data_IF_762130162993
#
_entry.id   IF_762130162993
#
_cell.length_a   1.000
_cell.length_b   1.000
_cell.length_c   1.000
_cell.angle_alpha   90.00
_cell.angle_beta   90.00
_cell.angle_gamma   90.00
#
_symmetry.space_group_name_H-M   'P 1'
#
loop_
_entity.id
_entity.type
_entity.pdbx_description
1 polymer ?
#
# COMPACT_ATOMS: atom_id res chain seq x y z
N UNK A 1 20.65 16.47 -6.48
CA UNK A 1 20.89 15.82 -7.01
C UNK A 1 19.73 15.49 -8.29
N UNK A 2 19.80 15.66 -9.36
CA UNK A 2 19.30 15.04 -10.27
C UNK A 2 18.86 13.91 -10.92
N UNK A 3 17.90 13.01 -10.44
CA UNK A 3 17.85 12.06 -10.36
C UNK A 3 17.06 11.66 -12.06
N UNK A 4 17.97 10.75 -12.73
CA UNK A 4 17.48 10.51 -14.04
C UNK A 4 16.01 9.99 -13.92
N UNK A 5 15.43 10.05 -15.56
CA UNK A 5 14.18 9.73 -15.35
C UNK A 5 14.25 8.05 -15.14
N UNK A 6 15.05 7.79 -15.89
CA UNK A 6 15.51 6.10 -15.09
C UNK A 6 15.52 5.77 -13.95
N UNK A 7 16.29 6.34 -13.04
CA UNK A 7 16.18 6.35 -11.61
C UNK A 7 14.66 6.75 -11.11
N UNK A 8 14.20 7.63 -11.53
CA UNK A 8 12.15 8.05 -11.06
C UNK A 8 11.55 6.38 -11.12
N UNK A 9 12.16 6.32 -12.64
CA UNK A 9 10.79 4.71 -12.85
C UNK A 9 11.27 3.57 -12.05
N UNK A 10 12.41 3.96 -11.78
CA UNK A 10 12.33 2.42 -10.87
C UNK A 10 12.08 2.38 -9.70
N UNK A 11 12.41 3.74 -9.02
CA UNK A 11 11.96 3.99 -7.35
C UNK A 11 10.39 3.56 -7.27
N UNK A 12 9.63 3.93 -8.59
CA UNK A 12 7.95 4.15 -8.82
C UNK A 12 8.03 2.24 -8.26
N UNK A 13 8.20 1.55 -9.43
CA UNK A 13 7.97 0.10 -9.15
C UNK A 13 7.99 -0.64 -8.23
N UNK A 14 9.55 -0.20 -7.55
CA UNK A 14 9.60 -0.75 -6.18
C UNK A 14 8.43 -0.10 -5.28
N UNK A 15 8.49 1.13 -5.50
CA UNK A 15 7.16 1.85 -4.20
C UNK A 15 5.66 0.91 -4.63
N UNK A 16 5.49 0.34 -5.83
CA UNK A 16 4.01 0.20 -6.14
C UNK A 16 3.95 -1.31 -5.65
N UNK A 17 5.45 -2.30 -5.95
CA UNK A 17 5.10 -3.53 -5.07
C UNK A 17 5.35 -3.41 -4.10
N UNK A 18 5.91 -2.56 -3.02
CA UNK A 18 5.70 -2.70 -1.78
C UNK A 18 4.15 -1.97 -1.34
N UNK A 19 3.49 -1.02 -1.59
CA UNK A 19 2.05 -0.89 -1.70
C UNK A 19 1.25 -1.85 -2.01
N UNK A 20 1.26 -2.76 -3.01
CA UNK A 20 -0.04 -4.22 -3.51
C UNK A 20 0.50 -5.52 -2.60
N UNK A 21 1.44 -5.15 -1.49
CA UNK A 21 2.35 -5.93 -0.96
C UNK A 21 1.26 -5.83 0.66
N UNK A 22 0.92 -4.36 0.86
CA UNK A 22 0.47 -4.43 1.79
C UNK A 22 -1.47 -4.28 2.04
N UNK A 23 -1.78 -3.87 0.30
CA UNK A 23 -2.62 -4.00 -0.21
C UNK A 23 -3.69 -5.41 0.35
N UNK A 24 -2.51 -6.08 -0.31
CA UNK A 24 -2.99 -7.55 -0.49
C UNK A 24 -2.85 -8.76 1.31
N UNK A 25 -2.04 -7.72 2.02
CA UNK A 25 -1.69 -8.04 3.83
C UNK A 25 -3.30 -7.56 4.36
N UNK A 26 -3.67 -6.47 3.71
CA UNK A 26 -4.89 -5.52 4.43
C UNK A 26 -6.44 -6.44 3.75
N UNK A 27 -6.42 -7.11 2.57
CA UNK A 27 -7.38 -8.17 2.67
C UNK A 27 -7.34 -9.01 3.14
N UNK A 28 -6.05 -9.87 3.06
CA UNK A 28 -6.22 -10.85 4.35
C UNK A 28 -6.39 -10.47 5.87
N UNK A 29 -6.18 -9.89 6.28
CA UNK A 29 -6.87 -9.38 7.72
C UNK A 29 -8.19 -9.12 7.21
N UNK A 30 -8.80 -8.15 6.70
CA UNK A 30 -10.22 -8.57 6.51
C UNK A 30 -11.00 -9.37 6.42
N UNK A 31 -10.34 -10.47 5.58
CA UNK A 31 -11.20 -11.74 5.13
C UNK A 31 -10.87 -12.42 6.48
N UNK A 32 -9.55 -12.46 6.96
CA UNK A 32 -9.55 -13.11 8.34
C UNK A 32 -10.78 -12.93 9.38
N UNK A 33 -11.12 -11.97 9.85
CA UNK A 33 -12.42 -11.18 10.59
C UNK A 33 -13.33 -11.74 10.10
N UNK A 34 -13.99 -11.61 8.84
CA UNK A 34 -15.19 -12.28 8.53
C UNK A 34 -15.18 -13.68 8.67
N UNK A 35 -14.19 -14.36 9.06
CA UNK A 35 -14.14 -15.34 8.86
C UNK A 35 -13.89 -16.51 10.42
N UNK A 36 -14.16 -15.86 11.15
CA UNK A 36 -13.77 -16.54 12.43
C UNK A 36 -12.90 -16.59 13.24
N UNK A 37 -13.67 -15.60 14.61
CA UNK A 37 -12.93 -16.04 16.09
C UNK A 37 -11.56 -15.03 16.80
N UNK A 38 -10.62 -14.92 15.94
CA UNK A 38 -9.39 -14.60 16.33
C UNK A 38 -9.68 -13.03 16.62
N UNK A 39 -10.55 -12.56 16.94
CA UNK A 39 -10.37 -10.74 17.16
C UNK A 39 -8.79 -10.50 18.27
N UNK A 40 -8.08 -11.17 18.77
CA UNK A 40 -7.11 -11.33 19.06
C UNK A 40 -6.02 -10.77 18.24
N UNK A 41 -5.60 -11.45 17.29
CA UNK A 41 -4.73 -11.18 16.51
C UNK A 41 -4.75 -9.80 15.58
N UNK A 42 -5.51 -8.59 15.74
CA UNK A 42 -5.75 -7.73 15.05
C UNK A 42 -6.45 -6.97 15.22
N UNK A 43 -5.87 -5.73 16.03
CA UNK A 43 -6.19 -4.83 17.00
C UNK A 43 -7.07 -3.99 15.55
N UNK A 44 -8.27 -2.94 16.60
CA UNK A 44 -9.42 -2.26 16.16
C UNK A 44 -8.79 -1.83 14.61
N UNK A 45 -7.55 -1.03 15.24
CA UNK A 45 -6.84 0.16 14.15
C UNK A 45 -6.22 -0.47 13.46
N UNK A 46 -5.52 -1.64 13.53
CA UNK A 46 -5.18 -2.56 11.88
C UNK A 46 -6.10 -3.07 11.43
N UNK A 47 -7.75 -3.01 11.60
CA UNK A 47 -8.67 -3.27 10.96
C UNK A 47 -9.36 -1.99 10.07
N UNK A 48 -8.89 -0.75 11.09
CA UNK A 48 -9.61 0.32 10.79
C UNK A 48 -8.41 0.68 9.44
N UNK A 49 -7.45 0.78 9.95
CA UNK A 49 -6.22 1.56 8.88
C UNK A 49 -6.00 0.39 7.17
N UNK A 50 -6.40 -0.92 7.67
CA UNK A 50 -6.37 -1.98 6.62
C UNK A 50 -7.73 -1.53 5.56
N UNK A 51 -9.24 -1.34 6.17
CA UNK A 51 -10.63 -1.14 5.29
C UNK A 51 -9.72 0.70 4.56
N UNK A 52 -9.55 1.61 5.18
CA UNK A 52 -8.86 2.53 4.86
C UNK A 52 -7.57 2.94 3.11
N UNK A 53 -7.06 1.67 3.86
CA UNK A 53 -5.78 1.32 2.39
C UNK A 53 -6.71 0.75 1.14
N UNK A 54 -7.37 -0.36 1.89
CA UNK A 54 -8.56 -1.01 0.49
C UNK A 54 -9.26 0.40 -0.32
N UNK A 55 -10.03 1.00 0.84
CA UNK A 55 -10.51 2.20 -0.24
C UNK A 55 -9.87 2.97 -0.98
N UNK A 56 -8.42 3.17 -0.28
CA UNK A 56 -7.68 4.16 -1.47
C UNK A 56 -7.07 3.62 -2.34
N UNK A 57 -7.19 2.49 -2.44
CA UNK A 57 -6.09 1.78 -3.57
C UNK A 57 -7.31 0.90 -4.83
N UNK A 58 -8.51 0.97 -4.27
CA UNK A 58 -10.21 0.86 -4.93
C UNK A 58 -10.36 1.64 -5.89
N UNK A 59 -10.29 3.29 -5.30
CA UNK A 59 -10.41 4.16 -5.64
C UNK A 59 -9.47 4.70 -6.75
N UNK A 60 -8.43 4.74 -6.64
CA UNK A 60 -7.45 4.67 -7.33
C UNK A 60 -6.99 3.55 -8.87
N UNK A 61 -7.81 2.30 -8.47
CA UNK A 61 -7.74 1.76 -9.53
C UNK A 61 -9.53 1.92 -10.38
N UNK A 62 -10.01 2.46 -9.78
CA UNK A 62 -11.23 2.62 -10.68
C UNK A 62 -10.87 4.00 -11.78
N UNK A 63 -9.74 5.11 -11.71
CA UNK A 63 -8.75 5.97 -12.22
C UNK A 63 -8.50 5.43 -13.42
N UNK A 64 -7.85 4.36 -13.37
CA UNK A 64 -7.17 3.84 -14.20
C UNK A 64 -7.73 3.04 -15.50
N UNK A 65 -7.38 2.88 -16.24
CA UNK A 65 -7.40 1.80 -17.81
C UNK A 65 -7.13 0.65 -17.44
N UNK A 66 -8.30 -0.11 -17.00
CA UNK A 66 -8.94 -1.74 -17.19
C UNK A 66 -7.47 -2.36 -17.51
N UNK A 67 -6.77 -2.28 -18.90
CA UNK A 67 -5.23 -3.43 -19.06
C UNK A 67 -4.36 -2.86 -17.75
N UNK A 68 -4.36 -1.71 -17.74
CA UNK A 68 -3.31 -1.53 -16.07
C UNK A 68 -3.73 -2.31 -14.94
N UNK A 69 -4.93 -1.84 -14.65
CA UNK A 69 -5.49 -2.71 -13.52
C UNK A 69 -5.52 -4.29 -13.47
N UNK A 70 -5.56 -4.57 -14.33
CA UNK A 70 -5.53 -6.29 -14.91
C UNK A 70 -4.33 -6.54 -14.75
N UNK A 71 -3.21 -5.69 -15.33
CA UNK A 71 -1.83 -5.70 -15.03
C UNK A 71 -1.59 -5.99 -13.77
N UNK A 72 -1.81 -5.28 -13.06
CA UNK A 72 -1.70 -5.00 -11.50
C UNK A 72 -1.89 -6.00 -10.88
N UNK A 73 -3.16 -6.55 -10.39
CA UNK A 73 -3.54 -7.64 -10.73
C UNK A 73 -3.05 -8.70 -10.45
N UNK A 74 -2.83 -9.53 -12.06
CA UNK A 74 -1.50 -10.50 -12.36
C UNK A 74 -0.44 -10.45 -11.50
N UNK A 75 0.73 -9.48 -11.54
CA UNK A 75 1.24 -9.52 -10.80
C UNK A 75 1.31 -9.53 -9.57
N UNK A 76 0.59 -8.35 -8.87
CA UNK A 76 0.80 -8.16 -7.49
C UNK A 76 0.00 -9.28 -6.52
N UNK A 77 -1.35 -9.42 -7.28
CA UNK A 77 -2.26 -10.38 -6.83
C UNK A 77 -2.23 -11.48 -7.03
N UNK A 78 -2.16 -11.97 -8.00
CA UNK A 78 -1.96 -13.23 -8.52
C UNK A 78 -0.35 -14.29 -8.81
N UNK A 79 0.55 -13.37 -8.56
CA UNK A 79 1.49 -13.87 -8.27
C UNK A 79 2.26 -13.98 -9.87
N UNK A 80 1.52 -13.40 -10.94
CA UNK A 80 2.26 -14.00 -12.25
C UNK A 80 3.46 -13.60 -12.37
N UNK A 81 4.15 -14.29 -13.13
CA UNK A 81 5.38 -13.79 -13.40
C UNK A 81 5.88 -13.49 -15.09
N UNK A 82 7.02 -12.95 -15.78
CA UNK A 82 7.17 -12.45 -16.93
C UNK A 82 6.53 -13.28 -18.04
N UNK A 83 7.04 -14.77 -17.84
CA UNK A 83 6.57 -16.02 -18.56
C UNK A 83 5.01 -16.56 -18.80
N UNK A 84 4.43 -16.15 -17.22
CA UNK A 84 2.64 -16.55 -17.22
C UNK A 84 2.01 -15.47 -18.15
N UNK A 85 2.66 -14.39 -18.18
CA UNK A 85 1.83 -12.89 -19.33
C UNK A 85 2.21 -13.09 -20.46
N UNK A 86 3.36 -13.97 -21.07
CA UNK A 86 3.80 -14.14 -22.34
C UNK A 86 5.21 -12.95 -22.53
N UNK A 87 5.24 -12.09 -21.70
CA UNK A 87 6.14 -11.01 -21.97
C UNK A 87 7.93 -11.59 -21.64
N UNK A 88 8.74 -10.97 -22.42
CA UNK A 88 10.23 -10.75 -22.09
C UNK A 88 10.28 -10.28 -21.28
N UNK A 89 11.60 -10.27 -19.93
CA UNK A 89 11.67 -9.70 -19.19
C UNK A 89 11.99 -7.86 -19.55
N UNK A 90 12.56 -7.47 -20.50
CA UNK A 90 12.27 -5.99 -20.75
C UNK A 90 11.28 -5.55 -21.16
N UNK A 91 9.96 -5.99 -21.63
CA UNK A 91 8.64 -5.79 -21.82
C UNK A 91 7.58 -5.50 -20.46
N UNK A 92 7.99 -6.41 -19.40
CA UNK A 92 7.62 -6.28 -18.62
C UNK A 92 8.18 -5.64 -17.57
N UNK A 93 9.34 -5.21 -17.26
CA UNK A 93 9.68 -3.98 -16.69
C UNK A 93 9.38 -3.00 -17.12
N UNK A 94 8.65 -2.64 -18.62
CA UNK A 94 8.70 -1.37 -19.13
C UNK A 94 6.92 -1.07 -18.88
N UNK A 95 6.21 -2.47 -18.65
CA UNK A 95 4.65 -2.39 -18.29
C UNK A 95 4.63 -2.06 -17.00
N UNK A 96 5.68 -2.78 -16.42
CA UNK A 96 5.56 -2.13 -14.95
C UNK A 96 5.54 -0.71 -14.14
N UNK A 97 7.02 0.03 -14.91
CA UNK A 97 7.04 1.09 -14.92
C UNK A 97 6.06 2.11 -15.40
N UNK A 98 5.11 1.69 -16.48
CA UNK A 98 3.98 2.48 -16.70
C UNK A 98 3.02 2.19 -15.90
N UNK A 99 2.63 0.93 -15.55
CA UNK A 99 1.70 0.86 -14.11
C UNK A 99 1.65 1.55 -13.18
N UNK A 100 3.28 1.65 -12.67
CA UNK A 100 3.40 2.22 -11.56
C UNK A 100 3.25 4.31 -11.81
N UNK A 101 3.70 4.34 -12.65
CA UNK A 101 3.55 5.59 -12.73
C UNK A 101 2.14 6.21 -13.05
N UNK A 102 1.30 5.58 -13.87
CA UNK A 102 -0.01 5.74 -14.15
C UNK A 102 -0.79 5.29 -12.93
N UNK A 103 -0.38 4.45 -11.60
CA UNK A 103 -0.97 4.41 -10.39
C UNK A 103 -0.62 5.76 -9.61
N UNK A 104 0.26 5.82 -9.55
CA UNK A 104 0.94 6.93 -8.59
C UNK A 104 1.00 8.45 -9.53
N UNK A 105 0.50 8.47 -9.95
CA UNK A 105 -0.27 9.79 -11.02
C UNK A 105 -1.27 10.25 -10.60
N UNK A 106 -2.65 8.71 -10.01
CA UNK A 106 -3.94 8.95 -8.95
C UNK A 106 -3.35 8.78 -7.96
N UNK A 107 -2.79 8.14 -7.20
CA UNK A 107 -2.62 7.67 -5.67
C UNK A 107 -2.51 8.86 -5.00
N UNK A 108 -3.71 9.32 -3.89
CA UNK A 108 -3.17 10.52 -3.20
C UNK A 108 -3.16 9.60 -1.68
N UNK A 109 -2.07 9.33 -1.42
CA UNK A 109 -1.32 9.44 0.21
C UNK A 109 -2.29 10.22 0.98
N UNK A 110 -3.53 9.55 1.31
CA UNK A 110 -3.91 10.15 2.93
C UNK A 110 -3.25 10.68 3.63
N UNK A 111 -2.45 11.55 4.40
CA UNK A 111 -1.62 11.40 5.45
C UNK A 111 -2.32 10.95 6.69
N UNK A 112 -3.34 10.81 6.99
CA UNK A 112 -4.66 10.37 8.15
C UNK A 112 -4.10 8.91 8.01
N UNK A 113 -3.67 8.27 6.97
CA UNK A 113 -3.30 6.65 7.13
C UNK A 113 -1.80 6.23 7.70
N UNK A 114 -0.97 7.75 7.79
CA UNK A 114 0.16 7.15 8.69
C UNK A 114 0.06 7.99 9.58
N UNK A 115 -0.50 8.86 10.04
CA UNK A 115 -0.58 9.71 11.40
C UNK A 115 -0.74 9.31 13.00
N UNK A 116 -0.95 8.06 12.77
CA UNK A 116 -1.55 7.47 13.83
C UNK A 116 -0.96 6.38 14.68
N UNK A 117 0.42 7.13 14.81
CA UNK A 117 1.95 6.62 15.78
C UNK A 117 3.04 7.82 16.02
N UNK A 118 2.33 9.09 16.36
CA UNK A 118 3.17 10.00 17.43
C UNK A 118 2.41 9.68 18.51
N UNK A 119 2.29 8.36 18.98
CA UNK A 119 2.70 8.23 20.20
C UNK A 119 2.58 9.07 21.03
N UNK A 120 1.42 9.01 22.06
CA UNK A 120 1.33 9.35 23.34
C UNK A 120 2.32 8.11 23.88
N UNK A 121 3.60 8.52 24.21
CA UNK A 121 4.42 7.76 25.19
C UNK A 121 6.07 9.41 25.19
N UNK A 122 5.16 10.39 25.99
CA UNK A 122 6.66 11.15 26.33
C UNK A 122 6.24 12.59 27.02
N UNK A 123 4.83 12.74 27.64
CA UNK A 123 4.65 14.26 28.22
C UNK A 123 4.23 14.03 29.29
N UNK A 124 4.56 13.06 30.71
CA UNK A 124 4.09 13.32 32.00
C UNK A 124 5.14 14.11 32.25
N UNK A 125 3.95 15.69 32.04
CA UNK A 125 4.53 17.10 32.68
C UNK A 125 3.42 16.84 34.17
N UNK A 126 3.30 16.39 35.04
CA UNK A 126 2.39 16.65 36.47
C UNK A 126 3.87 17.36 36.90
N UNK A 127 3.93 18.55 37.04
CA UNK A 127 4.99 19.43 37.93
C UNK A 127 3.50 19.47 39.06
N UNK A 128 3.79 18.33 39.81
CA UNK A 128 2.79 18.85 41.52
C UNK A 128 4.00 18.92 42.79
N UNK A 129 4.85 20.38 42.15
CA UNK A 129 5.30 20.30 43.62
C UNK A 129 4.49 20.45 44.94
N UNK A 130 4.40 19.43 45.79
CA UNK A 130 4.35 19.46 46.97
C UNK A 130 4.85 18.70 48.00
N UNK A 131 5.99 19.46 48.43
CA UNK A 131 6.50 18.98 49.46
C UNK A 131 6.20 20.38 51.03
N UNK A 132 6.09 19.42 51.79
CA UNK A 132 5.23 19.96 53.07
C UNK A 132 6.05 21.47 53.66
#
# INVERSE_FOLDING_TARGET
>A
MTFTNKEKNCKQSKSLAALMTKFKRSQLILKHQANNIALELWNENDINLSKQLIELIEDTFSMLKKETVDFIYDIYIYGKKPCDIGYSNSTYYKKLNKAANSFFDHFVWDSSILDKRIITNGSNSQRTTNSK
#
